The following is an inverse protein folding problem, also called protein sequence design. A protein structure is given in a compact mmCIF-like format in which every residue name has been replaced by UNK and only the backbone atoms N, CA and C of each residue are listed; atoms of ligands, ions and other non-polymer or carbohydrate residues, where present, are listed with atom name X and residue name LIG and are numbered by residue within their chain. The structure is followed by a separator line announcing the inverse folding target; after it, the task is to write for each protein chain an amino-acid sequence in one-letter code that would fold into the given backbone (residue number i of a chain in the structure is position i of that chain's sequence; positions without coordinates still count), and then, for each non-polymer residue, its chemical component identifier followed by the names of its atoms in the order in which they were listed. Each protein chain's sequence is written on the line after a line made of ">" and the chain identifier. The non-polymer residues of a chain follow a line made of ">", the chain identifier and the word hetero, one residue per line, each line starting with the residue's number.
data_IF_048804697797
#
_entry.id   IF_048804697797
#
_cell.length_a   1.000
_cell.length_b   1.000
_cell.length_c   1.000
_cell.angle_alpha   90.00
_cell.angle_beta   90.00
_cell.angle_gamma   90.00
#
_symmetry.space_group_name_H-M   'P 1'
#
loop_
_entity.id
_entity.type
_entity.pdbx_description
1 polymer ?
#
# COMPACT_ATOMS: atom_id res chain seq x y z
N UNK A 1 16.05 23.31 7.37
CA UNK A 1 15.36 22.28 7.46
C UNK A 1 14.45 21.66 6.93
N UNK A 2 14.36 21.02 5.46
CA UNK A 2 13.46 21.06 4.75
C UNK A 2 12.36 20.16 5.35
N UNK A 3 10.50 20.81 5.61
CA UNK A 3 9.93 19.88 6.37
C UNK A 3 9.63 18.46 5.92
N UNK A 4 9.94 17.78 4.79
CA UNK A 4 10.03 16.68 4.24
C UNK A 4 11.35 15.44 4.98
N UNK A 5 11.96 16.19 5.55
CA UNK A 5 13.07 15.31 6.07
C UNK A 5 12.78 15.34 8.07
N UNK A 6 11.57 15.67 8.12
CA UNK A 6 11.39 15.66 9.60
C UNK A 6 9.76 14.69 9.32
N UNK A 7 8.97 14.21 8.42
CA UNK A 7 8.36 13.40 8.22
C UNK A 7 8.80 12.17 8.03
N UNK A 8 9.87 11.96 7.40
CA UNK A 8 10.10 10.60 7.22
C UNK A 8 11.33 10.13 8.91
N UNK A 9 11.66 10.96 9.64
CA UNK A 9 11.97 10.40 10.48
C UNK A 9 11.13 9.91 11.91
N UNK A 10 9.35 10.40 11.66
CA UNK A 10 8.64 9.94 12.60
C UNK A 10 8.05 8.62 12.15
N UNK A 11 8.11 8.32 11.42
CA UNK A 11 7.74 6.90 10.55
C UNK A 11 8.94 6.07 9.85
N UNK A 12 10.09 5.78 10.79
CA UNK A 12 11.02 5.10 10.47
C UNK A 12 10.61 3.55 10.21
N UNK A 13 10.35 3.00 9.48
CA UNK A 13 10.54 1.59 9.28
C UNK A 13 11.58 0.76 8.40
N UNK A 14 12.41 2.28 7.54
CA UNK A 14 13.35 1.93 6.75
C UNK A 14 12.66 2.13 5.01
N UNK A 15 13.36 1.39 3.67
CA UNK A 15 13.08 0.69 3.03
C UNK A 15 12.40 -0.39 3.03
N UNK A 16 11.58 -0.82 4.33
CA UNK A 16 10.96 -2.12 4.44
C UNK A 16 9.60 -2.12 4.17
N UNK A 17 8.96 -3.30 3.07
CA UNK A 17 7.68 -3.63 3.27
C UNK A 17 7.02 -4.61 4.59
N UNK A 18 6.79 -3.83 4.97
CA UNK A 18 6.21 -4.61 6.58
C UNK A 18 4.59 -3.91 7.00
N UNK A 19 4.24 -4.65 8.59
CA UNK A 19 3.55 -4.01 9.59
C UNK A 19 3.41 -2.50 10.36
N UNK A 20 4.58 -2.13 10.03
CA UNK A 20 4.60 -0.92 10.94
C UNK A 20 3.58 0.28 9.93
N UNK A 21 3.04 0.25 8.54
CA UNK A 21 2.64 1.37 8.09
C UNK A 21 0.94 1.13 9.10
N UNK A 22 0.56 -0.33 9.02
CA UNK A 22 -0.64 -0.17 9.98
C UNK A 22 -0.15 0.19 11.77
N UNK A 23 0.88 -0.34 12.36
CA UNK A 23 0.73 -0.22 13.47
C UNK A 23 0.91 1.91 13.52
N UNK A 24 1.32 2.36 12.67
CA UNK A 24 1.18 3.89 12.79
C UNK A 24 -0.08 4.52 12.64
N UNK A 25 -0.65 3.42 12.18
CA UNK A 25 -2.16 4.05 11.90
C UNK A 25 -3.30 4.22 13.59
N UNK A 26 -2.62 2.94 13.76
CA UNK A 26 -3.16 2.67 15.59
C UNK A 26 -2.50 3.87 16.13
N UNK A 27 -1.77 4.28 16.04
CA UNK A 27 -1.01 5.17 17.49
C UNK A 27 -1.83 6.62 16.89
N UNK A 28 -2.22 6.68 15.69
CA UNK A 28 -2.69 8.04 14.87
C UNK A 28 -1.83 8.95 14.23
N UNK A 29 -0.90 7.85 14.03
CA UNK A 29 0.43 8.79 13.29
C UNK A 29 0.41 8.56 11.47
N UNK A 30 -0.94 7.96 11.10
CA UNK A 30 -0.68 8.75 9.63
C UNK A 30 -0.40 9.39 8.54
N UNK A 31 0.50 9.67 7.87
CA UNK A 31 1.00 10.52 7.00
C UNK A 31 0.07 11.34 6.47
N UNK A 32 -1.19 10.84 5.44
CA UNK A 32 -1.40 11.42 4.63
C UNK A 32 -2.98 11.02 5.70
N UNK A 33 -4.09 11.80 5.05
CA UNK A 33 -5.57 12.13 5.95
C UNK A 33 -6.49 10.91 5.60
N UNK A 34 -6.02 10.45 4.16
CA UNK A 34 -6.84 9.25 3.35
C UNK A 34 -6.50 8.04 4.43
N UNK A 35 -4.64 8.21 5.19
CA UNK A 35 -4.23 7.01 6.04
C UNK A 35 -5.13 6.60 7.18
N UNK A 36 -5.11 7.67 7.87
CA UNK A 36 -5.78 7.71 8.84
C UNK A 36 -7.42 7.13 8.94
N UNK A 37 -7.75 7.69 7.48
CA UNK A 37 -9.31 7.60 7.53
C UNK A 37 -9.36 5.81 7.41
N UNK A 38 -8.36 5.09 7.60
CA UNK A 38 -8.81 3.37 7.47
C UNK A 38 -9.38 3.17 8.96
N UNK A 39 -9.12 4.27 9.78
CA UNK A 39 -9.51 3.76 11.18
C UNK A 39 -10.76 4.75 11.64
N UNK A 40 -11.19 5.43 11.12
CA UNK A 40 -12.81 6.16 10.62
C UNK A 40 -14.02 5.25 11.37
N UNK A 41 -13.73 4.36 10.13
CA UNK A 41 -14.65 2.98 10.60
C UNK A 41 -14.61 1.65 11.15
N UNK A 42 -15.10 1.20 11.73
CA UNK A 42 -14.96 -0.58 12.13
C UNK A 42 -14.97 -1.33 10.80
N UNK A 43 -14.82 -1.36 9.85
CA UNK A 43 -15.10 -2.33 9.46
C UNK A 43 -13.47 -2.72 8.21
N UNK A 44 -12.86 -1.18 7.99
CA UNK A 44 -11.52 -1.30 7.90
C UNK A 44 -10.73 -0.86 8.78
N UNK A 45 -10.57 -0.36 10.08
CA UNK A 45 -10.14 -0.47 11.78
C UNK A 45 -9.56 -2.16 11.96
N UNK A 46 -10.71 -3.31 11.94
CA UNK A 46 -10.60 -4.36 12.26
C UNK A 46 -9.37 -4.68 11.17
N UNK A 47 -9.01 -4.26 10.50
CA UNK A 47 -8.60 -5.24 9.51
C UNK A 47 -7.07 -4.26 9.76
N UNK A 48 -6.57 -2.49 9.86
CA UNK A 48 -6.17 -2.34 10.40
C UNK A 48 -5.08 -3.28 11.72
N UNK A 49 -6.29 -3.38 12.48
CA UNK A 49 -6.14 -4.13 13.82
C UNK A 49 -5.10 -5.67 13.32
N UNK A 50 -5.53 -6.37 12.65
CA UNK A 50 -5.40 -8.00 11.97
C UNK A 50 -3.80 -7.54 11.46
N UNK A 51 -3.84 -6.18 10.70
CA UNK A 51 -2.92 -6.23 9.74
C UNK A 51 -1.45 -6.10 10.95
N UNK A 52 -1.38 -5.37 11.59
CA UNK A 52 -0.58 -4.97 12.88
C UNK A 52 0.10 -5.83 13.84
N UNK A 53 -0.83 -7.12 13.67
CA UNK A 53 -1.20 -8.35 14.92
C UNK A 53 -0.30 -9.16 14.59
N UNK A 54 0.44 -9.28 13.94
CA UNK A 54 1.19 -10.28 13.38
C UNK A 54 3.00 -9.99 12.84
N UNK A 55 3.27 -10.73 12.35
CA UNK A 55 4.53 -11.04 11.47
C UNK A 55 4.11 -9.71 10.36
N UNK A 56 3.64 -9.57 9.89
CA UNK A 56 2.94 -9.55 8.45
C UNK A 56 2.27 -10.65 7.73
N UNK A 57 2.17 -11.67 7.94
CA UNK A 57 1.88 -13.13 7.21
C UNK A 57 0.80 -12.61 6.45
N UNK A 58 -0.12 -12.01 7.18
CA UNK A 58 -1.73 -11.57 7.04
C UNK A 58 -1.86 -11.05 6.22
N UNK A 59 -1.07 -9.77 6.34
CA UNK A 59 -0.86 -8.23 5.63
C UNK A 59 -0.28 -8.76 4.22
N UNK A 60 1.14 -9.76 3.94
CA UNK A 60 1.49 -10.41 2.58
C UNK A 60 0.93 -11.10 2.18
N UNK A 61 -0.34 -11.84 2.27
CA UNK A 61 -0.78 -12.77 1.88
C UNK A 61 -2.06 -11.55 1.37
N UNK A 62 -2.99 -11.27 1.69
CA UNK A 62 -4.10 -10.45 1.70
C UNK A 62 -3.49 -9.29 0.32
N UNK A 63 -2.10 -8.26 0.49
CA UNK A 63 -1.76 -7.31 -0.57
C UNK A 63 -1.46 -8.60 -1.71
N UNK A 64 -0.66 -9.62 -1.81
CA UNK A 64 -0.84 -10.42 -3.09
C UNK A 64 -1.97 -10.58 -3.92
N UNK A 65 -2.75 -10.94 -2.94
CA UNK A 65 -4.54 -11.23 -3.28
C UNK A 65 -5.20 -9.94 -3.91
N UNK A 66 -4.63 -8.61 -3.34
CA UNK A 66 -5.10 -7.52 -4.14
C UNK A 66 -4.71 -7.45 -5.43
N UNK A 67 -2.82 -7.35 -5.34
CA UNK A 67 -2.59 -6.86 -6.45
C UNK A 67 -2.45 -7.51 -7.59
N UNK A 68 -2.56 -8.75 -7.63
CA UNK A 68 -3.22 -9.62 -8.71
C UNK A 68 -4.83 -9.94 -9.40
N UNK A 69 -5.45 -9.31 -8.44
CA UNK A 69 -7.25 -8.71 -8.69
C UNK A 69 -6.60 -7.50 -9.66
N UNK A 70 -6.14 -6.40 -9.03
CA UNK A 70 -5.57 -5.27 -9.78
C UNK A 70 -4.61 -5.52 -10.77
N UNK A 71 -3.93 -6.66 -11.37
CA UNK A 71 -2.96 -6.25 -12.20
C UNK A 71 -4.40 -6.72 -13.36
N UNK A 72 -5.66 -7.21 -13.31
CA UNK A 72 -6.17 -7.91 -14.48
C UNK A 72 -7.11 -7.04 -14.73
N UNK A 73 -7.28 -5.75 -14.10
CA UNK A 73 -7.94 -4.65 -14.44
C UNK A 73 -7.92 -3.92 -15.59
N UNK A 74 -8.74 -4.30 -16.94
CA UNK A 74 -8.36 -3.51 -18.35
C UNK A 74 -7.23 -4.06 -18.92
N UNK A 75 -7.24 -5.50 -18.50
CA UNK A 75 -5.48 -5.83 -19.28
C UNK A 75 -5.85 -5.98 -20.81
N UNK A 76 -5.58 -5.47 -21.97
CA UNK A 76 -5.30 -5.62 -23.10
C UNK A 76 -4.60 -7.12 -23.29
N UNK A 77 -5.46 -7.87 -23.80
CA UNK A 77 -5.25 -9.55 -24.44
C UNK A 77 -5.64 -10.10 -25.80
N UNK A 78 -4.46 -11.14 -26.09
CA UNK A 78 -4.99 -11.58 -27.57
C UNK A 78 -4.33 -11.16 -27.99
N UNK A 79 -4.97 -10.57 -29.16
CA UNK A 79 -4.24 -9.36 -30.70
C UNK A 79 -4.93 -7.90 -30.11
N UNK A 80 -5.21 -7.42 -28.83
CA UNK A 80 -5.63 -6.40 -27.94
C UNK A 80 -4.32 -5.45 -28.04
N UNK A 81 -4.19 -4.68 -28.42
CA UNK A 81 -2.96 -3.81 -27.84
C UNK A 81 -1.60 -4.02 -28.88
N UNK A 82 -0.70 -3.56 -28.22
CA UNK A 82 0.59 -4.19 -28.82
C UNK A 82 2.02 -4.40 -28.17
N UNK A 83 2.83 -5.55 -28.23
CA UNK A 83 4.28 -5.56 -27.61
C UNK A 83 5.06 -4.25 -28.02
N UNK A 84 4.92 -3.41 -27.17
CA UNK A 84 6.23 -2.49 -27.67
C UNK A 84 7.49 -2.49 -27.44
N UNK A 85 8.59 -1.92 -28.32
CA UNK A 85 9.62 -2.04 -28.40
C UNK A 85 10.62 -1.12 -26.98
N UNK A 86 9.81 -0.16 -27.37
CA UNK A 86 9.88 0.94 -26.13
C UNK A 86 8.85 1.46 -25.35
N UNK A 87 8.64 1.42 -24.14
CA UNK A 87 7.63 1.60 -23.23
C UNK A 87 7.03 3.42 -23.58
N UNK A 88 8.30 4.16 -23.76
CA UNK A 88 8.12 5.77 -23.76
C UNK A 88 7.15 6.28 -24.68
N UNK A 89 7.75 5.00 -26.11
CA UNK A 89 6.66 5.49 -27.51
C UNK A 89 5.51 5.07 -27.56
N UNK A 90 4.66 5.86 -28.17
CA UNK A 90 3.41 6.01 -28.82
C UNK A 90 3.84 4.87 -30.35
N UNK A 91 3.27 3.74 -30.30
CA UNK A 91 3.33 2.98 -31.57
C UNK A 91 2.54 3.29 -32.60
#
# INVERSE_FOLDING_TARGET
>A
MPYFQQLSSSVSSGAGFDTHYYQSLLRGRGLLFADQQLMANERTARLVRAYASDDGSTFRMDFARAMMKMSNLNALTGSQGQVRLECTLAG
#
